data_IF_603604581730
#
_entry.id   IF_603604581730
#
_cell.length_a   1.000
_cell.length_b   1.000
_cell.length_c   1.000
_cell.angle_alpha   90.00
_cell.angle_beta   90.00
_cell.angle_gamma   90.00
#
_symmetry.space_group_name_H-M   'P 1'
#
loop_
_entity.id
_entity.type
_entity.pdbx_description
1 polymer ?
#
# COMPACT_ATOMS: atom_id res chain seq x y z
N UNK A 1 22.29 16.28 -7.66
CA UNK A 1 22.44 14.95 -7.67
C UNK A 1 20.97 14.23 -6.79
N UNK A 2 20.56 13.30 -7.30
CA UNK A 2 19.99 12.48 -6.46
C UNK A 2 20.26 11.61 -5.16
N UNK A 3 19.50 12.03 -3.99
CA UNK A 3 20.26 11.66 -2.84
C UNK A 3 19.12 9.91 -2.57
N UNK A 4 18.15 10.06 -2.82
CA UNK A 4 17.68 8.87 -2.48
C UNK A 4 15.86 8.89 -3.03
N UNK A 5 14.91 7.71 -2.97
CA UNK A 5 13.50 7.82 -3.34
C UNK A 5 13.01 8.44 -2.06
N UNK A 6 12.24 9.57 -2.25
CA UNK A 6 11.59 10.17 -1.27
C UNK A 6 10.22 9.80 -0.86
N UNK A 7 9.31 9.45 -2.31
CA UNK A 7 8.16 8.98 -2.31
C UNK A 7 7.80 7.99 -3.27
N UNK A 8 7.04 7.16 -2.97
CA UNK A 8 6.23 6.09 -4.23
C UNK A 8 4.69 6.33 -4.45
N UNK A 9 3.66 6.33 -5.33
CA UNK A 9 2.61 6.34 -5.21
C UNK A 9 1.97 5.42 -5.44
N UNK A 10 0.77 5.27 -4.82
CA UNK A 10 0.01 4.23 -4.51
C UNK A 10 -1.60 4.64 -5.51
N UNK A 11 -2.02 4.58 -6.24
CA UNK A 11 -3.26 4.57 -7.09
C UNK A 11 -4.72 4.37 -6.00
N UNK A 12 -5.38 4.72 -5.11
CA UNK A 12 -6.65 4.64 -4.48
C UNK A 12 -7.41 4.68 -5.54
N UNK A 13 -9.09 3.98 -4.98
CA UNK A 13 -10.37 4.82 -4.91
C UNK A 13 -10.97 5.89 -4.65
N UNK A 14 -10.48 6.21 -3.53
CA UNK A 14 -10.73 6.97 -2.17
C UNK A 14 -9.59 7.23 -1.14
N UNK A 15 -9.40 8.24 -1.06
CA UNK A 15 -8.08 8.85 -0.14
C UNK A 15 -8.88 8.60 1.10
N UNK A 16 -10.11 9.30 1.99
CA UNK A 16 -9.81 9.32 3.26
C UNK A 16 -10.03 7.98 3.39
N UNK A 17 -10.69 6.64 2.39
CA UNK A 17 -10.88 5.32 3.06
C UNK A 17 -9.37 4.90 2.89
N UNK A 18 -8.41 5.02 2.23
CA UNK A 18 -7.39 4.70 1.81
C UNK A 18 -6.63 5.05 2.99
N UNK A 19 -6.60 6.28 3.38
CA UNK A 19 -5.64 7.15 4.70
C UNK A 19 -5.88 5.72 5.72
N UNK A 20 -7.57 5.75 5.99
CA UNK A 20 -7.93 4.91 6.87
C UNK A 20 -7.23 3.86 7.29
N UNK A 21 -7.32 2.71 6.35
CA UNK A 21 -7.24 1.40 6.19
C UNK A 21 -5.34 1.67 6.21
N UNK A 22 -4.32 2.19 5.84
CA UNK A 22 -3.06 2.83 5.73
C UNK A 22 -2.80 2.60 7.13
N UNK A 23 -3.26 3.74 7.61
CA UNK A 23 -2.87 4.12 9.27
C UNK A 23 -3.37 2.73 10.21
N UNK A 24 -4.91 2.89 10.00
CA UNK A 24 -5.91 1.93 11.14
C UNK A 24 -5.46 0.59 11.36
N UNK A 25 -5.21 0.35 10.11
CA UNK A 25 -5.15 -1.38 9.30
C UNK A 25 -3.70 -1.50 9.39
N UNK A 26 -2.67 -0.59 8.56
CA UNK A 26 -1.27 -1.33 8.43
C UNK A 26 -0.49 -0.30 9.54
N UNK A 27 -0.78 0.75 10.12
CA UNK A 27 -0.08 0.91 11.13
C UNK A 27 0.69 2.26 10.67
N UNK A 28 0.53 3.02 9.43
CA UNK A 28 1.63 3.98 8.93
C UNK A 28 1.28 5.48 9.85
N UNK A 29 1.60 5.89 9.59
CA UNK A 29 1.04 7.63 9.92
C UNK A 29 0.59 8.30 9.11
N UNK A 30 0.06 8.92 9.39
CA UNK A 30 -0.64 10.19 8.43
C UNK A 30 0.78 10.85 8.24
N UNK A 31 0.95 11.51 7.33
CA UNK A 31 2.09 12.30 7.04
C UNK A 31 1.65 13.59 6.42
N UNK A 32 0.98 14.05 4.64
CA UNK A 32 0.59 15.11 4.49
C UNK A 32 -0.99 14.99 4.01
N UNK A 33 -1.62 15.97 4.04
CA UNK A 33 -3.14 16.16 3.50
C UNK A 33 -3.32 17.40 2.67
N UNK A 34 -2.51 17.95 1.70
CA UNK A 34 -2.88 19.08 1.33
C UNK A 34 -3.72 19.34 -0.04
N UNK A 35 -4.70 20.50 -0.40
CA UNK A 35 -5.62 20.36 -1.06
C UNK A 35 -5.58 21.42 -1.77
N UNK A 36 -4.84 21.24 -3.06
CA UNK A 36 -4.20 22.45 -3.72
C UNK A 36 -5.04 22.63 -5.67
N UNK A 37 -6.48 23.44 -5.03
CA UNK A 37 -7.21 23.71 -6.36
C UNK A 37 -8.62 22.23 -6.41
N UNK A 38 -8.27 21.81 -7.35
CA UNK A 38 -9.23 20.01 -7.51
C UNK A 38 -8.00 19.15 -6.79
N UNK A 39 -7.07 19.50 -6.84
CA UNK A 39 -5.82 18.42 -6.63
C UNK A 39 -5.65 18.34 -5.09
N UNK A 40 -5.55 16.62 -4.85
CA UNK A 40 -5.68 16.66 -3.39
C UNK A 40 -4.40 15.49 -3.20
N UNK A 41 -2.92 16.23 -2.14
CA UNK A 41 -2.00 15.15 -2.19
C UNK A 41 -2.11 14.28 -0.38
N UNK A 42 -1.89 13.49 -0.71
CA UNK A 42 -2.04 12.87 0.57
C UNK A 42 -1.12 11.56 0.99
N UNK A 43 -0.82 11.73 1.99
CA UNK A 43 0.64 10.54 1.93
C UNK A 43 0.99 9.95 3.24
N UNK A 44 1.19 8.83 3.56
CA UNK A 44 1.60 7.85 4.82
C UNK A 44 2.92 7.77 4.23
N UNK A 45 3.54 7.46 5.78
CA UNK A 45 4.86 7.28 6.14
C UNK A 45 4.94 5.83 7.51
N UNK A 46 5.95 5.74 7.42
CA UNK A 46 6.44 4.77 8.54
C UNK A 46 7.43 5.57 9.61
N UNK A 47 6.12 5.37 10.78
CA UNK A 47 7.07 6.34 12.22
C UNK A 47 8.40 6.00 12.39
N UNK A 48 9.22 4.59 12.31
CA UNK A 48 11.25 4.37 12.15
C UNK A 48 11.24 4.73 11.05
N UNK A 49 10.81 4.59 9.91
CA UNK A 49 11.08 4.69 7.98
C UNK A 49 10.45 5.90 7.28
N UNK A 50 10.29 7.24 7.56
CA UNK A 50 9.73 8.21 6.97
C UNK A 50 9.74 8.48 5.60
N UNK A 51 10.94 7.98 5.07
CA UNK A 51 11.45 8.06 3.59
C UNK A 51 11.42 6.17 3.15
N UNK A 52 10.84 5.92 2.42
CA UNK A 52 9.93 7.21 0.89
C UNK A 52 8.68 7.08 1.64
N UNK A 53 8.10 8.15 1.34
CA UNK A 53 6.45 8.41 1.58
C UNK A 53 5.71 7.80 1.24
N UNK A 54 4.51 7.46 1.17
CA UNK A 54 3.87 6.38 0.34
C UNK A 54 2.81 7.69 0.02
N UNK A 55 2.51 8.15 -1.34
CA UNK A 55 1.24 9.37 -1.77
C UNK A 55 0.46 7.83 -2.38
N UNK A 56 -1.19 8.62 -1.38
CA UNK A 56 -1.95 7.97 -2.12
C UNK A 56 -3.23 8.76 -2.90
N UNK A 57 -3.32 8.34 -4.26
CA UNK A 57 -3.30 9.02 -5.17
C UNK A 57 -4.79 8.19 -6.16
N UNK A 58 -5.70 9.60 -6.43
CA UNK A 58 -6.46 9.22 -7.21
C UNK A 58 -5.96 9.03 -8.74
N UNK A 59 -6.57 8.11 -9.82
CA UNK A 59 -6.46 8.04 -11.01
C UNK A 59 -7.18 9.43 -11.29
N UNK A 60 -6.16 10.28 -12.07
CA UNK A 60 -6.12 11.05 -12.89
C UNK A 60 -4.93 12.04 -13.51
N UNK A 61 -5.05 13.29 -13.38
CA UNK A 61 -3.75 14.11 -14.17
C UNK A 61 -2.26 13.55 -13.71
N UNK A 62 -1.39 12.92 -14.39
CA UNK A 62 -0.62 13.67 -15.14
C UNK A 62 -1.38 12.49 -16.72
N UNK A 63 -2.45 11.72 -16.26
CA UNK A 63 -2.40 10.34 -16.52
C UNK A 63 -3.79 11.29 -17.84
N UNK A 64 -4.16 10.74 -18.84
CA UNK A 64 -5.08 11.31 -19.03
C UNK A 64 -6.84 10.18 -18.99
N UNK A 65 -7.36 10.92 -19.41
CA UNK A 65 -8.87 10.27 -19.50
C UNK A 65 -9.15 8.77 -19.63
N UNK A 66 -8.56 8.40 -20.52
CA UNK A 66 -8.77 6.98 -21.08
C UNK A 66 -7.40 5.99 -19.77
N UNK A 67 -6.35 6.70 -19.73
CA UNK A 67 -5.35 6.12 -18.86
C UNK A 67 -6.18 5.94 -17.21
N UNK A 68 -6.37 6.95 -16.71
CA UNK A 68 -7.33 7.45 -15.72
C UNK A 68 -8.32 6.38 -15.46
N UNK A 69 -9.17 6.04 -16.64
CA UNK A 69 -10.68 5.39 -16.03
C UNK A 69 -9.78 3.43 -16.26
N UNK A 70 -8.82 3.50 -16.97
CA UNK A 70 -8.15 2.03 -17.56
C UNK A 70 -7.61 1.92 -15.80
N UNK A 71 -6.65 2.66 -15.07
CA UNK A 71 -6.53 2.65 -13.67
C UNK A 71 -7.96 2.03 -12.70
N UNK A 72 -8.72 2.94 -13.03
CA UNK A 72 -9.49 2.96 -11.58
C UNK A 72 -10.30 1.50 -12.33
N UNK A 73 -10.48 0.96 -13.24
CA UNK A 73 -11.04 -0.40 -13.13
C UNK A 73 -10.08 -1.63 -13.03
N UNK A 74 -9.32 -1.58 -12.70
CA UNK A 74 -8.09 -2.64 -12.58
C UNK A 74 -8.18 -2.46 -11.30
N UNK A 75 -8.55 -1.42 -10.51
CA UNK A 75 -8.58 -1.33 -8.81
C UNK A 75 -9.30 -1.91 -8.62
N UNK A 76 -10.44 -1.91 -9.10
CA UNK A 76 -11.87 -2.22 -8.79
C UNK A 76 -11.79 -3.49 -9.44
N UNK A 77 -11.08 -4.49 -9.65
CA UNK A 77 -11.17 -5.77 -10.17
C UNK A 77 -9.92 -6.14 -9.28
N UNK A 78 -9.40 -5.28 -8.78
CA UNK A 78 -8.31 -6.23 -8.18
C UNK A 78 -6.53 -6.47 -8.72
N UNK A 79 -6.72 -5.62 -10.13
CA UNK A 79 -5.65 -6.31 -10.98
C UNK A 79 -4.54 -5.35 -10.80
N UNK A 80 -4.63 -3.96 -9.77
CA UNK A 80 -3.14 -2.93 -9.70
C UNK A 80 -2.56 -3.97 -8.48
N UNK A 81 -0.97 -3.73 -8.63
CA UNK A 81 -0.45 -3.47 -7.20
C UNK A 81 0.97 -2.64 -7.31
N UNK A 82 1.66 -3.03 -6.30
CA UNK A 82 1.91 -3.00 -5.25
C UNK A 82 3.22 -2.62 -4.65
N UNK A 83 2.82 -2.61 -3.60
CA UNK A 83 3.95 -2.26 -2.42
C UNK A 83 4.48 -3.68 -1.78
N UNK A 84 5.80 -3.79 -1.33
CA UNK A 84 6.48 -4.97 -1.15
C UNK A 84 6.32 -3.93 0.64
N UNK A 85 6.20 -5.17 1.87
CA UNK A 85 6.29 -4.84 3.38
C UNK A 85 7.10 -5.64 3.80
N UNK A 86 7.80 -5.55 4.59
CA UNK A 86 9.17 -6.07 5.45
C UNK A 86 7.68 -6.51 6.48
N UNK A 87 7.86 -7.69 6.95
CA UNK A 87 7.04 -7.33 8.57
C UNK A 87 8.32 -8.49 9.57
N UNK A 88 7.76 -8.09 10.85
CA UNK A 88 8.96 -9.27 11.89
C UNK A 88 7.87 -10.36 12.47
N UNK A 89 6.73 -10.95 11.79
CA UNK A 89 5.95 -12.27 11.94
C UNK A 89 5.32 -12.15 11.06
N UNK A 90 5.38 -12.81 9.87
CA UNK A 90 4.17 -13.03 8.86
C UNK A 90 2.74 -13.67 9.28
N UNK A 91 3.04 -14.73 9.98
CA UNK A 91 1.22 -14.85 10.15
C UNK A 91 0.66 -14.16 11.03
N UNK A 92 1.53 -14.15 12.38
CA UNK A 92 0.59 -13.08 12.91
C UNK A 92 0.22 -11.88 12.63
N UNK A 93 0.83 -10.80 11.94
CA UNK A 93 0.57 -10.19 11.26
C UNK A 93 -0.81 -10.39 10.21
N UNK A 94 -0.58 -11.66 9.66
CA UNK A 94 -1.68 -11.97 8.72
C UNK A 94 -2.80 -12.31 9.62
N UNK A 95 -2.27 -12.80 10.87
CA UNK A 95 -4.11 -13.34 11.76
C UNK A 95 -4.65 -12.21 12.30
N UNK A 96 -3.73 -10.51 12.58
CA UNK A 96 -4.11 -9.28 12.96
C UNK A 96 -4.85 -8.59 11.80
N UNK A 97 -4.34 -8.91 10.58
CA UNK A 97 -5.11 -8.28 9.73
C UNK A 97 -6.33 -9.09 9.29
N UNK A 98 -6.79 -10.09 9.34
CA UNK A 98 -7.88 -11.44 9.08
C UNK A 98 -8.69 -10.06 10.03
N UNK A 99 -8.75 -10.23 11.30
CA UNK A 99 -9.13 -9.93 12.58
C UNK A 99 -9.62 -8.70 12.10
N UNK A 100 -9.10 -7.71 11.75
CA UNK A 100 -9.51 -6.36 11.10
C UNK A 100 -10.38 -6.45 9.53
N UNK A 101 -10.32 -7.68 8.95
CA UNK A 101 -11.26 -8.24 7.49
C UNK A 101 -10.62 -7.48 6.58
N UNK A 102 -8.59 -7.55 6.50
CA UNK A 102 -8.52 -7.50 5.42
C UNK A 102 -8.53 -9.04 4.75
N UNK A 103 -8.65 -8.89 3.08
CA UNK A 103 -8.87 -9.52 2.00
C UNK A 103 -7.43 -10.65 1.98
N UNK A 104 -6.87 -11.58 1.79
CA UNK A 104 -5.51 -12.14 1.20
C UNK A 104 -5.86 -12.64 0.30
N UNK A 105 -5.53 -12.56 -0.57
CA UNK A 105 -5.03 -13.54 -1.92
C UNK A 105 -4.04 -14.14 -1.63
N UNK A 106 -3.30 -14.35 -0.82
CA UNK A 106 -2.39 -15.85 -0.48
C UNK A 106 -1.87 -15.66 0.74
N UNK A 107 -2.32 -16.84 1.82
CA UNK A 107 -1.98 -17.28 3.05
C UNK A 107 -0.14 -17.25 3.32
N UNK A 108 -0.24 -16.86 4.31
CA UNK A 108 1.56 -17.03 4.93
C UNK A 108 1.79 -18.18 4.23
N UNK A 109 3.32 -18.51 3.40
CA UNK A 109 3.44 -19.76 3.19
C UNK A 109 4.93 -19.33 3.16
N UNK A 110 5.83 -20.67 3.59
CA UNK A 110 7.11 -20.80 3.78
C UNK A 110 7.85 -20.84 2.09
N UNK A 111 8.77 -19.78 1.39
CA UNK A 111 9.10 -19.57 0.16
C UNK A 111 11.53 -19.72 0.88
N UNK A 112 11.71 -19.41 -0.35
CA UNK A 112 13.18 -19.61 0.24
C UNK A 112 13.84 -18.49 0.45
N UNK A 113 13.09 -17.53 0.22
CA UNK A 113 13.20 -16.02 1.12
C UNK A 113 12.91 -15.75 1.94
N UNK A 114 11.86 -16.58 2.93
CA UNK A 114 11.15 -16.16 3.67
C UNK A 114 9.81 -16.37 3.67
N UNK A 115 9.03 -15.81 4.63
CA UNK A 115 7.36 -16.65 4.65
C UNK A 115 6.92 -14.91 4.18
N UNK A 116 6.00 -15.46 3.07
CA UNK A 116 5.56 -14.20 1.80
C UNK A 116 3.71 -14.47 2.36
N UNK A 117 3.25 -13.93 2.90
CA UNK A 117 1.61 -13.48 1.96
C UNK A 117 1.03 -12.37 1.32
N UNK A 118 0.32 -12.24 0.54
CA UNK A 118 -0.11 -11.09 -0.36
C UNK A 118 -1.65 -11.37 0.05
N UNK A 119 -2.13 -9.53 0.41
CA UNK A 119 -2.93 -9.29 1.03
C UNK A 119 -3.75 -7.71 -0.11
N UNK A 120 -5.01 -7.22 0.02
CA UNK A 120 -5.46 -6.22 -0.68
C UNK A 120 -5.75 -5.35 0.30
N UNK A 121 -5.73 -4.08 -0.40
CA UNK A 121 -5.98 -2.37 0.29
C UNK A 121 -7.29 -2.58 -0.04
N UNK A 122 -8.31 -1.80 0.50
CA UNK A 122 -9.31 -1.32 0.59
C UNK A 122 -10.34 -1.28 -1.05
N UNK A 123 -8.75 -0.61 -1.64
CA UNK A 123 -8.75 -0.10 -2.99
C UNK A 123 -8.66 -1.29 -4.18
N UNK A 124 -8.25 -2.59 -3.86
CA UNK A 124 -8.24 -3.38 -4.60
C UNK A 124 -6.55 -3.33 -5.02
N UNK A 125 -5.49 -2.86 -4.65
CA UNK A 125 -4.14 -3.12 -4.53
C UNK A 125 -3.66 -4.28 -4.14
N UNK A 126 -2.91 -5.45 -4.68
CA UNK A 126 -2.23 -6.41 -3.85
C UNK A 126 -0.94 -5.71 -3.15
N UNK A 127 -1.03 -5.76 -2.07
CA UNK A 127 0.52 -5.81 -1.40
C UNK A 127 1.12 -7.04 -1.31
N UNK A 128 2.18 -7.63 -0.97
CA UNK A 128 3.18 -8.61 -0.68
C UNK A 128 4.14 -8.36 1.06
N UNK A 129 3.71 -8.84 1.78
CA UNK A 129 4.37 -8.63 2.91
C UNK A 129 5.05 -10.01 3.59
N UNK A 130 6.36 -9.77 3.78
CA UNK A 130 7.68 -10.48 3.53
C UNK A 130 8.04 -10.58 5.17
N UNK A 131 8.46 -11.95 5.82
CA UNK A 131 9.23 -11.85 7.24
C UNK A 131 10.45 -12.51 6.34
N UNK A 132 11.55 -11.63 6.47
CA UNK A 132 12.89 -12.30 6.11
C UNK A 132 13.37 -13.53 6.37
N UNK A 133 13.83 -14.62 5.68
CA UNK A 133 14.72 -15.71 6.06
C UNK A 133 16.40 -15.15 6.83
N UNK A 134 16.76 -15.34 7.96
CA UNK A 134 17.88 -14.70 8.00
C UNK A 134 18.89 -15.82 7.91
N UNK A 135 19.46 -15.51 7.01
CA UNK A 135 21.13 -15.75 6.35
C UNK A 135 22.01 -16.11 7.56
N UNK A 136 22.56 -17.14 8.03
CA UNK A 136 23.25 -16.84 9.35
C UNK A 136 24.36 -17.45 8.61
#
# INVERSE_FOLDING_TARGET
>A
MITNVSLVTVYVLDQDKARDFYVGVLGFEASMDVTMGEFRWVTVKHPDHPEPEITLMVPGPPLDDEAAAFVRRQLEKGGMGGLGLRVDDCRKTAAEFKAKGVEFVQEPEDRPYGVEAVFRDNSGNWLVMVEPKMYG
#
